data_IF_320761118045
#
_entry.id   IF_320761118045
#
_cell.length_a   1.000
_cell.length_b   1.000
_cell.length_c   1.000
_cell.angle_alpha   90.00
_cell.angle_beta   90.00
_cell.angle_gamma   90.00
#
_symmetry.space_group_name_H-M   'P 1'
#
loop_
_entity.id
_entity.type
_entity.pdbx_description
1 polymer ?
#
# COMPACT_ATOMS: atom_id res chain seq x y z
N UNK A 1 34.91 22.49 -35.28
CA UNK A 1 33.93 20.86 -35.01
C UNK A 1 33.97 20.24 -34.21
N UNK A 2 35.26 19.83 -33.64
CA UNK A 2 35.17 18.85 -32.23
C UNK A 2 34.58 19.78 -30.89
N UNK A 3 34.80 20.91 -30.64
CA UNK A 3 34.38 21.79 -29.53
C UNK A 3 32.56 21.53 -29.56
N UNK A 4 31.99 21.85 -30.68
CA UNK A 4 30.71 21.90 -31.21
C UNK A 4 30.24 20.52 -30.64
N UNK A 5 30.67 19.38 -30.74
CA UNK A 5 29.69 18.29 -30.61
C UNK A 5 29.84 17.50 -29.22
N UNK A 6 31.29 18.33 -28.56
CA UNK A 6 31.59 18.52 -26.89
C UNK A 6 29.94 19.15 -26.06
N UNK A 7 29.75 20.19 -26.87
CA UNK A 7 28.69 20.93 -26.38
C UNK A 7 27.39 20.59 -26.26
N UNK A 8 26.99 19.60 -27.38
CA UNK A 8 25.89 19.13 -27.79
C UNK A 8 25.64 17.76 -26.66
N UNK A 9 26.73 17.05 -26.56
CA UNK A 9 26.97 15.73 -25.48
C UNK A 9 26.35 16.31 -24.46
N UNK A 10 26.83 17.46 -23.59
CA UNK A 10 26.88 17.80 -22.52
C UNK A 10 25.68 18.15 -22.21
N UNK A 11 24.85 18.98 -23.17
CA UNK A 11 23.37 19.47 -23.36
C UNK A 11 22.42 18.34 -23.31
N UNK A 12 22.53 17.57 -24.01
CA UNK A 12 22.33 15.78 -23.71
C UNK A 12 22.05 15.62 -22.79
N UNK A 13 23.29 15.27 -21.93
CA UNK A 13 23.38 14.52 -20.71
C UNK A 13 22.94 15.50 -19.59
N UNK A 14 22.57 16.85 -19.98
CA UNK A 14 21.64 17.26 -19.05
C UNK A 14 20.45 17.33 -19.06
N UNK A 15 19.93 17.39 -19.96
CA UNK A 15 18.69 17.29 -20.39
C UNK A 15 18.08 16.00 -20.06
N UNK A 16 18.97 14.74 -19.83
CA UNK A 16 18.74 13.27 -19.51
C UNK A 16 18.73 13.16 -17.81
N UNK A 17 19.50 14.19 -17.57
CA UNK A 17 19.87 13.97 -15.98
C UNK A 17 18.40 14.64 -14.96
N UNK A 18 18.56 15.78 -15.94
CA UNK A 18 17.00 16.45 -15.40
C UNK A 18 15.66 15.73 -15.91
N UNK A 19 15.44 15.12 -16.69
CA UNK A 19 14.35 14.48 -17.13
C UNK A 19 14.27 13.50 -15.95
N UNK A 20 15.68 12.47 -15.74
CA UNK A 20 15.56 11.36 -14.67
C UNK A 20 15.12 12.03 -13.20
N UNK A 21 15.30 13.09 -12.73
CA UNK A 21 15.69 13.39 -11.62
C UNK A 21 14.08 14.32 -11.22
N UNK A 22 12.98 14.39 -12.39
CA UNK A 22 11.80 14.77 -12.70
C UNK A 22 11.28 13.53 -12.52
N UNK A 23 11.07 12.40 -12.68
CA UNK A 23 10.61 11.12 -12.93
C UNK A 23 11.01 10.48 -11.51
N UNK A 24 11.93 10.44 -10.81
CA UNK A 24 12.10 10.22 -9.30
C UNK A 24 11.19 11.21 -8.41
N UNK A 25 11.09 12.15 -8.43
CA UNK A 25 10.21 13.25 -7.56
C UNK A 25 8.61 12.54 -7.99
N UNK A 26 8.46 12.39 -9.37
CA UNK A 26 7.08 11.81 -9.29
C UNK A 26 6.41 10.63 -8.80
N UNK A 27 7.56 9.73 -8.58
CA UNK A 27 7.73 7.82 -8.56
C UNK A 27 7.17 7.99 -6.89
N UNK A 28 7.41 9.04 -5.69
CA UNK A 28 7.82 9.20 -4.73
C UNK A 28 6.31 9.15 -3.84
N UNK A 29 5.54 8.27 -3.37
CA UNK A 29 4.04 8.11 -3.14
C UNK A 29 3.89 8.83 -1.64
N UNK A 30 3.34 9.94 -1.86
CA UNK A 30 3.38 11.18 -1.02
C UNK A 30 1.47 11.34 -0.42
N UNK A 31 1.13 11.71 1.14
CA UNK A 31 0.07 11.59 1.44
C UNK A 31 -0.93 12.35 0.31
N UNK A 32 -2.48 12.19 0.29
CA UNK A 32 -3.61 12.49 -0.49
C UNK A 32 -4.35 13.81 0.30
N UNK A 33 -3.54 13.77 1.65
CA UNK A 33 -4.61 14.61 2.32
C UNK A 33 -4.48 13.83 4.24
N UNK A 34 -5.49 14.84 4.78
CA UNK A 34 -5.79 14.35 6.20
C UNK A 34 -7.18 14.13 6.06
N UNK A 35 -7.28 12.77 7.36
CA UNK A 35 -8.73 12.63 7.71
C UNK A 35 -8.44 13.90 9.36
N UNK A 36 -9.42 14.20 10.07
CA UNK A 36 -9.60 14.55 11.63
C UNK A 36 -10.08 13.08 12.70
N UNK A 37 -9.38 12.67 13.51
CA UNK A 37 -9.93 11.38 14.13
C UNK A 37 -11.00 12.06 14.75
N UNK A 38 -11.85 11.12 15.38
CA UNK A 38 -13.61 11.61 15.80
C UNK A 38 -13.68 10.33 17.05
N UNK A 39 -13.61 10.16 18.27
CA UNK A 39 -14.45 9.40 19.09
C UNK A 39 -14.82 8.54 18.58
N UNK A 40 -14.69 7.25 18.43
CA UNK A 40 -15.99 6.33 17.88
C UNK A 40 -17.07 5.89 19.04
N UNK A 41 -18.30 5.64 18.44
CA UNK A 41 -18.86 5.31 18.97
C UNK A 41 -18.90 4.02 20.23
N UNK A 42 -19.73 4.35 21.42
CA UNK A 42 -19.68 2.93 22.18
C UNK A 42 -19.36 1.68 21.43
N UNK A 43 -18.63 0.61 22.01
CA UNK A 43 -18.56 -0.49 21.18
C UNK A 43 -18.07 -0.68 19.65
N UNK A 44 -18.05 0.68 18.87
CA UNK A 44 -17.90 0.75 17.05
C UNK A 44 -16.47 0.78 17.22
N UNK A 45 -15.30 0.41 18.34
CA UNK A 45 -13.49 0.09 18.04
C UNK A 45 -13.68 -0.86 18.59
N UNK A 46 -13.25 -1.83 17.68
CA UNK A 46 -12.41 -3.34 17.68
C UNK A 46 -10.96 -2.99 18.33
N UNK A 47 -10.08 -3.29 19.25
CA UNK A 47 -9.02 -2.96 19.53
C UNK A 47 -8.06 -4.33 19.35
N UNK A 48 -8.74 -5.75 19.30
CA UNK A 48 -8.00 -6.28 18.88
C UNK A 48 -6.68 -6.46 17.74
N UNK A 49 -6.04 -7.23 17.36
CA UNK A 49 -4.66 -7.49 16.80
C UNK A 49 -4.15 -6.57 16.45
N UNK A 50 -3.72 -5.78 17.98
CA UNK A 50 -2.96 -4.62 17.80
C UNK A 50 -3.50 -3.21 17.03
N UNK A 51 -5.08 -3.22 17.41
CA UNK A 51 -5.66 -2.27 16.58
C UNK A 51 -5.98 -1.10 17.38
N UNK A 52 -5.88 0.07 16.78
CA UNK A 52 -5.98 1.53 17.67
C UNK A 52 -6.87 1.95 17.16
N UNK A 53 -8.00 2.79 17.85
CA UNK A 53 -8.89 3.51 17.93
C UNK A 53 -8.20 5.09 17.60
N UNK A 54 -9.18 6.06 16.57
CA UNK A 54 -9.00 7.22 16.23
C UNK A 54 -8.90 8.30 17.45
N UNK A 55 -7.77 8.87 17.39
CA UNK A 55 -8.04 10.18 18.42
C UNK A 55 -8.01 11.15 18.32
N UNK A 56 -9.20 12.06 19.11
CA UNK A 56 -10.30 12.83 18.66
C UNK A 56 -9.22 14.20 18.63
N UNK A 57 -9.47 14.62 17.31
CA UNK A 57 -8.80 15.67 17.06
C UNK A 57 -6.87 15.15 16.25
N UNK A 58 -6.92 14.36 16.54
CA UNK A 58 -5.63 13.86 15.60
C UNK A 58 -5.90 13.93 14.20
N UNK A 59 -4.91 14.11 13.32
CA UNK A 59 -4.93 14.08 12.21
C UNK A 59 -3.95 13.48 11.38
N UNK A 60 -4.66 12.41 10.96
CA UNK A 60 -4.14 10.90 10.23
C UNK A 60 -3.88 11.08 8.75
N UNK A 61 -3.01 11.26 7.87
CA UNK A 61 -2.67 10.95 6.41
C UNK A 61 -2.93 9.78 6.02
N UNK A 62 -3.81 10.43 4.96
CA UNK A 62 -4.65 9.64 3.93
C UNK A 62 -3.59 8.93 3.03
N UNK A 63 -3.32 8.04 2.28
CA UNK A 63 -2.79 7.58 0.91
C UNK A 63 -3.52 7.21 -0.13
N UNK A 64 -3.35 7.71 -1.57
CA UNK A 64 -4.28 7.09 -2.25
C UNK A 64 -3.12 6.00 -3.15
N UNK A 65 -2.02 6.15 -2.43
CA UNK A 65 -0.57 5.21 -3.51
C UNK A 65 -0.28 4.36 -2.53
N UNK A 66 1.07 3.70 -2.82
CA UNK A 66 1.74 2.81 -1.77
C UNK A 66 3.20 2.93 -2.76
N UNK A 67 4.23 2.55 -2.30
CA UNK A 67 5.39 2.26 -2.72
C UNK A 67 6.08 1.44 -3.87
N UNK A 68 6.67 2.07 -4.65
CA UNK A 68 6.83 1.25 -5.39
C UNK A 68 6.88 -0.11 -5.55
N UNK A 69 6.13 -0.83 -6.18
CA UNK A 69 6.32 -2.72 -6.09
C UNK A 69 7.40 -3.24 -7.44
N UNK A 70 8.52 -4.19 -6.87
CA UNK A 70 9.55 -4.44 -7.45
C UNK A 70 9.49 -6.22 -6.86
N UNK A 71 10.35 -6.97 -7.74
CA UNK A 71 10.24 -8.31 -7.02
C UNK A 71 9.92 -9.10 -5.82
N UNK A 72 10.70 -7.84 -5.60
CA UNK A 72 11.20 -8.40 -3.30
C UNK A 72 10.24 -6.46 -2.50
N UNK A 73 8.92 -6.44 -3.30
CA UNK A 73 8.13 -5.16 -1.93
C UNK A 73 8.65 -5.20 -1.08
N UNK A 74 9.38 -4.73 0.24
CA UNK A 74 9.45 -3.99 1.38
C UNK A 74 7.91 -4.22 1.70
N UNK A 75 7.17 -4.65 2.71
CA UNK A 75 5.83 -4.39 3.38
C UNK A 75 6.10 -4.71 4.78
N UNK A 76 5.43 -4.31 5.48
CA UNK A 76 4.82 -4.30 6.88
C UNK A 76 3.84 -5.50 6.84
N UNK A 77 3.87 -6.47 7.80
CA UNK A 77 2.64 -7.13 7.50
C UNK A 77 1.95 -7.57 8.67
N UNK A 78 1.19 -6.99 9.21
CA UNK A 78 0.26 -7.35 10.30
C UNK A 78 -1.22 -7.63 10.21
N UNK A 79 -2.02 -8.38 11.76
CA UNK A 79 -2.94 -9.50 11.82
C UNK A 79 -4.13 -8.76 11.28
N UNK A 80 -4.95 -9.60 10.74
CA UNK A 80 -6.49 -9.02 10.49
C UNK A 80 -7.50 -10.32 10.63
N UNK A 81 -8.56 -10.37 11.10
CA UNK A 81 -9.50 -11.68 10.83
C UNK A 81 -10.34 -10.84 9.73
N UNK A 82 -10.65 -11.59 8.21
CA UNK A 82 -11.43 -11.94 7.43
C UNK A 82 -12.88 -12.12 7.66
N UNK A 83 -13.06 -13.14 9.05
CA UNK A 83 -14.01 -14.09 9.52
C UNK A 83 -15.73 -13.21 9.55
N UNK A 84 -16.97 -13.73 9.60
CA UNK A 84 -17.58 -12.94 9.97
C UNK A 84 -17.80 -12.45 11.27
N UNK A 85 -18.01 -11.27 11.72
CA UNK A 85 -17.57 -11.02 13.30
C UNK A 85 -16.01 -10.93 13.88
N UNK A 86 -15.41 -10.99 12.55
CA UNK A 86 -13.69 -10.65 13.07
C UNK A 86 -13.99 -9.28 13.18
N UNK A 87 -12.32 -8.99 13.20
CA UNK A 87 -11.83 -7.23 13.86
C UNK A 87 -11.80 -6.66 11.95
N UNK A 88 -11.53 -7.50 11.14
CA UNK A 88 -11.73 -7.19 9.88
C UNK A 88 -13.29 -6.01 9.41
N UNK A 89 -14.01 -6.31 10.20
CA UNK A 89 -15.30 -5.19 10.11
C UNK A 89 -16.47 -6.26 8.69
N UNK A 90 -16.33 -5.51 7.90
CA UNK A 90 -17.37 -6.26 6.45
C UNK A 90 -16.50 -7.15 5.56
N UNK A 91 -17.34 -7.76 4.47
CA UNK A 91 -16.63 -8.46 3.72
C UNK A 91 -15.57 -8.22 2.66
N UNK A 92 -14.70 -9.18 2.30
CA UNK A 92 -13.60 -8.64 1.40
C UNK A 92 -14.20 -8.02 -0.13
N UNK A 93 -13.50 -7.20 -0.23
CA UNK A 93 -14.04 -6.10 -1.60
C UNK A 93 -13.95 -6.88 -2.79
N UNK A 94 -12.85 -7.91 -3.28
CA UNK A 94 -12.77 -8.35 -4.30
C UNK A 94 -13.97 -9.51 -4.38
N UNK A 95 -14.76 -10.11 -4.01
CA UNK A 95 -15.59 -11.29 -4.13
C UNK A 95 -16.84 -10.98 -2.96
N UNK A 96 -16.89 -9.88 -2.14
CA UNK A 96 -17.93 -9.58 -0.61
C UNK A 96 -18.51 -10.95 -0.17
N UNK A 97 -17.14 -11.62 0.23
CA UNK A 97 -17.46 -12.54 1.17
C UNK A 97 -16.48 -12.40 2.22
N UNK A 98 -16.77 -12.86 3.52
CA UNK A 98 -16.00 -13.59 4.74
C UNK A 98 -15.19 -14.47 4.27
N UNK A 99 -13.63 -14.66 5.16
CA UNK A 99 -13.01 -15.85 4.75
C UNK A 99 -12.64 -15.87 6.31
N UNK A 100 -12.89 -17.34 6.36
CA UNK A 100 -12.03 -18.22 7.48
C UNK A 100 -10.79 -17.60 7.99
N UNK A 101 -10.29 -17.83 8.90
CA UNK A 101 -8.84 -17.61 9.86
C UNK A 101 -7.96 -18.45 9.21
N UNK A 102 -8.28 -19.58 8.89
CA UNK A 102 -7.91 -20.68 8.52
C UNK A 102 -7.28 -20.54 7.16
N UNK A 103 -7.86 -19.16 6.00
CA UNK A 103 -7.54 -19.26 4.71
C UNK A 103 -6.54 -17.73 4.61
N UNK A 104 -5.75 -18.26 3.99
CA UNK A 104 -4.39 -17.76 3.77
C UNK A 104 -5.04 -16.39 2.32
N UNK A 105 -6.12 -15.23 3.17
CA UNK A 105 -6.12 -14.21 2.68
C UNK A 105 -5.47 -12.74 3.13
N UNK A 106 -5.53 -11.72 2.16
CA UNK A 106 -4.89 -10.39 2.53
C UNK A 106 -5.18 -9.93 2.50
N UNK A 107 -5.32 -8.11 3.00
CA UNK A 107 -5.48 -7.16 2.34
C UNK A 107 -4.45 -6.32 1.98
N UNK A 108 -4.37 -5.20 0.70
CA UNK A 108 -3.03 -4.65 0.22
C UNK A 108 -3.49 -2.92 0.95
N UNK A 109 -2.69 -2.46 0.96
CA UNK A 109 -2.75 -0.85 0.95
C UNK A 109 -3.09 -0.36 -0.72
N UNK A 110 -3.96 0.68 -0.41
CA UNK A 110 -4.84 1.36 -1.52
C UNK A 110 -3.92 1.58 -2.82
N UNK A 111 -2.91 1.46 -2.95
CA UNK A 111 -1.83 1.76 -3.86
C UNK A 111 -1.26 0.56 -4.46
N UNK A 112 -1.47 -0.31 -3.32
CA UNK A 112 -0.57 -1.79 -3.81
C UNK A 112 -2.54 -2.85 -4.40
N UNK A 113 -3.19 -2.39 -3.89
CA UNK A 113 -4.57 -2.73 -4.14
C UNK A 113 -4.64 -2.70 -5.55
N UNK A 114 -4.39 -1.29 -5.95
CA UNK A 114 -4.83 -1.00 -7.32
C UNK A 114 -5.82 -0.77 -8.28
N UNK A 115 -6.88 -0.53 -7.28
CA UNK A 115 -8.68 -0.55 -7.61
C UNK A 115 -9.07 -1.87 -7.91
N UNK A 116 -8.41 -3.15 -7.79
CA UNK A 116 -9.02 -4.16 -7.60
C UNK A 116 -8.01 -5.28 -8.45
N UNK A 117 -7.31 -4.43 -9.68
CA UNK A 117 -6.24 -5.25 -10.59
C UNK A 117 -5.85 -6.39 -10.24
N UNK A 118 -5.51 -6.67 -8.31
CA UNK A 118 -4.60 -7.75 -7.96
C UNK A 118 -6.06 -8.87 -7.10
N UNK A 119 -6.95 -8.16 -7.08
CA UNK A 119 -7.98 -8.97 -6.46
C UNK A 119 -8.16 -10.79 -6.93
N UNK A 120 -8.14 -11.86 -5.94
CA UNK A 120 -8.22 -13.07 -6.20
C UNK A 120 -6.89 -14.09 -7.07
N UNK A 121 -5.72 -12.54 -7.23
CA UNK A 121 -4.17 -13.27 -7.40
C UNK A 121 -3.54 -13.79 -5.86
N UNK A 122 -2.81 -14.60 -6.35
CA UNK A 122 -2.18 -14.65 -5.32
C UNK A 122 -1.07 -13.97 -5.12
N UNK A 123 -0.17 -13.68 -4.34
CA UNK A 123 1.21 -12.99 -3.45
C UNK A 123 1.64 -14.05 -2.96
N UNK A 124 3.31 -13.83 -3.15
CA UNK A 124 4.08 -14.51 -1.81
C UNK A 124 4.75 -13.37 -1.08
N UNK A 125 4.17 -14.11 0.40
CA UNK A 125 4.96 -13.41 1.52
C UNK A 125 6.06 -13.71 1.86
N UNK A 126 6.95 -13.45 2.23
CA UNK A 126 8.40 -14.00 2.51
C UNK A 126 9.20 -13.08 3.96
N UNK A 127 9.15 -14.02 5.16
CA UNK A 127 9.57 -13.20 6.44
C UNK A 127 10.37 -15.05 6.95
N UNK A 128 11.56 -14.33 7.87
CA UNK A 128 12.15 -15.17 8.39
C UNK A 128 12.56 -16.17 7.72
N UNK A 129 13.21 -16.50 6.11
CA UNK A 129 13.68 -17.62 5.53
C UNK A 129 12.43 -18.68 5.12
N UNK A 130 11.05 -18.26 5.39
CA UNK A 130 9.66 -18.81 5.34
C UNK A 130 8.87 -17.94 4.05
N UNK A 131 8.09 -18.76 3.36
CA UNK A 131 7.01 -18.22 2.49
C UNK A 131 5.87 -18.85 2.57
N UNK A 132 4.72 -17.92 2.25
CA UNK A 132 3.61 -18.52 2.13
C UNK A 132 2.94 -17.99 0.70
N UNK A 133 2.06 -18.60 0.07
CA UNK A 133 1.11 -17.71 -0.70
C UNK A 133 -0.10 -17.38 -0.21
N UNK A 134 -0.86 -16.16 -0.39
CA UNK A 134 -2.00 -15.86 -0.02
C UNK A 134 -2.90 -15.45 -1.22
N UNK A 135 -4.18 -14.94 -0.93
CA UNK A 135 -4.81 -14.58 -1.70
C UNK A 135 -5.14 -13.17 -1.58
N UNK A 136 -5.47 -12.12 -2.21
CA UNK A 136 -5.74 -10.63 -2.24
C UNK A 136 -7.14 -11.09 -1.98
N UNK A 137 -7.39 -10.14 -1.12
CA UNK A 137 -8.99 -9.80 -1.31
C UNK A 137 -9.47 -8.56 -0.63
N UNK A 138 -8.18 -7.36 -0.58
CA UNK A 138 -8.23 -6.22 -0.79
C UNK A 138 -7.30 -5.63 -0.88
#
# INVERSE_FOLDING_TARGET
MKTFTLGASLLILVIVLVTYCKVVEAQVCRPSGNIRGRKPPPGECNQENDSDCCVEGKLYPVYRCSPTVSGNTKAVLTLNSFQAGGDGGGPSKCDNQYHSDDTPVVALSTGWYGKGRRCLNDIIISANGKSVRAKVGM
#
